data_IF_587715326071
#
_entry.id   IF_587715326071
#
_cell.length_a   1.000
_cell.length_b   1.000
_cell.length_c   1.000
_cell.angle_alpha   90.00
_cell.angle_beta   90.00
_cell.angle_gamma   90.00
#
_symmetry.space_group_name_H-M   'P 1'
#
loop_
_entity.id
_entity.type
_entity.pdbx_description
1 polymer ?
#
# COMPACT_ATOMS: atom_id res chain seq x y z
N UNK A 1 17.87 -22.73 58.00
CA UNK A 1 16.32 -23.17 57.12
C UNK A 1 16.11 -21.82 56.53
N UNK A 2 16.34 -20.64 57.46
CA UNK A 2 15.99 -18.99 56.98
C UNK A 2 16.84 -18.82 55.45
N UNK A 3 17.93 -18.87 55.53
CA UNK A 3 18.93 -18.73 54.49
C UNK A 3 18.83 -18.94 52.87
N UNK A 4 18.13 -20.29 53.12
CA UNK A 4 17.97 -20.63 51.61
C UNK A 4 16.19 -20.17 50.75
N UNK A 5 15.37 -19.95 52.10
CA UNK A 5 13.97 -19.17 52.03
C UNK A 5 13.86 -17.93 51.68
N UNK A 6 14.77 -17.23 52.05
CA UNK A 6 15.23 -15.62 51.97
C UNK A 6 16.54 -15.59 50.11
N UNK A 7 16.81 -16.48 50.09
CA UNK A 7 17.47 -16.88 48.93
C UNK A 7 16.42 -17.24 47.63
N UNK A 8 15.55 -17.83 48.20
CA UNK A 8 14.50 -18.24 47.11
C UNK A 8 13.55 -16.87 46.80
N UNK A 9 13.16 -16.07 48.06
CA UNK A 9 12.46 -15.07 47.96
C UNK A 9 13.16 -14.01 46.68
N UNK A 10 14.31 -13.58 47.36
CA UNK A 10 15.54 -12.41 46.31
C UNK A 10 15.33 -13.21 44.59
N UNK A 11 14.74 -14.76 44.61
CA UNK A 11 15.44 -14.86 43.51
C UNK A 11 13.78 -13.97 42.33
N UNK A 12 12.92 -14.75 43.60
CA UNK A 12 11.13 -14.78 42.90
C UNK A 12 10.81 -13.43 42.58
N UNK A 13 11.66 -12.17 43.44
CA UNK A 13 11.55 -10.57 43.16
C UNK A 13 12.18 -10.30 42.14
N UNK A 14 13.20 -11.14 41.99
CA UNK A 14 13.83 -10.22 40.30
C UNK A 14 13.44 -11.07 39.31
N UNK A 15 13.04 -12.66 39.42
CA UNK A 15 12.34 -12.69 38.46
C UNK A 15 10.95 -12.25 37.86
N UNK A 16 10.26 -11.43 38.86
CA UNK A 16 9.03 -10.70 38.85
C UNK A 16 9.15 -9.34 38.06
N UNK A 17 10.42 -8.77 38.60
CA UNK A 17 10.36 -7.42 38.02
C UNK A 17 11.04 -7.70 36.76
N UNK A 18 11.54 -8.53 35.91
CA UNK A 18 12.16 -9.00 34.70
C UNK A 18 11.09 -9.70 34.02
N UNK A 19 10.06 -10.26 34.32
CA UNK A 19 8.57 -10.58 33.53
C UNK A 19 8.10 -8.87 33.36
N UNK A 20 8.10 -8.10 34.60
CA UNK A 20 6.83 -6.48 34.09
C UNK A 20 7.72 -5.80 33.30
N UNK A 21 9.30 -6.36 33.24
CA UNK A 21 9.98 -5.34 32.26
C UNK A 21 9.46 -6.09 30.51
N UNK A 22 9.93 -7.40 30.88
CA UNK A 22 9.12 -7.77 29.40
C UNK A 22 8.15 -7.38 28.96
N UNK A 23 7.24 -7.88 29.70
CA UNK A 23 5.67 -7.27 28.93
C UNK A 23 5.14 -5.40 28.77
N UNK A 24 6.31 -5.16 29.60
CA UNK A 24 6.38 -3.51 29.10
C UNK A 24 7.08 -3.39 27.44
N UNK A 25 8.01 -4.12 27.24
CA UNK A 25 8.55 -4.74 25.98
C UNK A 25 7.85 -4.77 24.77
N UNK A 26 7.02 -5.97 25.32
CA UNK A 26 6.25 -6.52 24.45
C UNK A 26 5.08 -5.49 24.32
N UNK A 27 4.50 -4.75 24.75
CA UNK A 27 3.98 -3.43 24.80
C UNK A 27 3.99 -2.62 23.84
N UNK A 28 5.13 -2.27 24.08
CA UNK A 28 6.12 -1.71 23.04
C UNK A 28 6.16 -1.82 21.61
N UNK A 29 6.34 -3.30 21.88
CA UNK A 29 7.13 -3.89 20.11
C UNK A 29 5.24 -3.83 19.44
N UNK A 30 4.25 -4.25 20.18
CA UNK A 30 2.84 -4.75 20.02
C UNK A 30 2.56 -3.23 19.01
N UNK A 31 2.64 -1.92 19.51
CA UNK A 31 2.38 -0.70 18.94
C UNK A 31 3.33 -0.41 17.70
N UNK A 32 4.51 -0.84 17.57
CA UNK A 32 5.36 -0.90 16.75
C UNK A 32 4.77 -1.53 15.60
N UNK A 33 4.77 -2.68 15.62
CA UNK A 33 3.89 -3.96 14.68
C UNK A 33 2.92 -3.23 14.31
N UNK A 34 1.72 -2.65 15.11
CA UNK A 34 0.67 -2.31 14.65
C UNK A 34 0.42 -0.68 13.68
N UNK A 35 1.48 0.32 14.19
CA UNK A 35 1.85 1.17 12.95
C UNK A 35 2.70 0.84 11.91
N UNK A 36 3.59 -0.08 11.95
CA UNK A 36 4.22 -1.01 10.42
C UNK A 36 2.73 -0.99 9.62
N UNK A 37 1.73 -2.07 10.03
CA UNK A 37 0.84 -2.83 9.40
C UNK A 37 0.01 -1.53 9.03
N UNK A 38 -0.11 -0.81 9.50
CA UNK A 38 -1.05 0.52 8.73
C UNK A 38 -0.12 1.33 7.90
N UNK A 39 1.26 1.65 8.10
CA UNK A 39 2.32 1.97 7.25
C UNK A 39 2.19 1.36 5.91
N UNK A 40 2.23 -0.17 5.59
CA UNK A 40 1.81 -0.98 4.85
C UNK A 40 0.45 -0.85 4.44
N UNK A 41 -0.02 -1.31 5.02
CA UNK A 41 -1.53 -0.61 4.30
C UNK A 41 -1.87 0.71 3.33
N UNK A 42 -1.35 1.90 3.88
CA UNK A 42 -1.16 2.93 3.43
C UNK A 42 -0.07 2.79 1.86
N UNK A 43 0.86 1.98 1.87
CA UNK A 43 1.56 1.76 0.81
C UNK A 43 1.01 1.17 -0.53
N UNK A 44 0.18 0.25 0.00
CA UNK A 44 -0.36 -0.84 -0.76
C UNK A 44 -1.53 0.27 -2.16
N UNK A 45 -2.13 0.89 -1.16
CA UNK A 45 -3.43 1.81 -1.75
C UNK A 45 -2.75 3.12 -2.71
N UNK A 46 -1.33 3.78 -2.10
CA UNK A 46 -0.96 3.96 -2.91
C UNK A 46 -0.15 3.64 -4.39
N UNK A 47 0.11 2.71 -3.95
CA UNK A 47 1.21 1.61 -5.41
C UNK A 47 -0.21 1.12 -6.30
N UNK A 48 -1.40 0.82 -5.21
CA UNK A 48 -2.81 0.51 -6.20
C UNK A 48 -3.28 2.08 -7.25
N UNK A 49 -3.27 3.56 -6.37
CA UNK A 49 -3.42 4.69 -7.33
C UNK A 49 -2.43 4.80 -8.52
N UNK A 50 -0.96 4.39 -8.29
CA UNK A 50 -0.32 4.57 -8.88
C UNK A 50 0.18 3.72 -10.03
N UNK A 51 -0.32 2.51 -9.74
CA UNK A 51 -0.53 1.43 -10.79
C UNK A 51 -1.82 1.90 -11.82
N UNK A 52 -2.79 2.17 -11.24
CA UNK A 52 -4.33 2.98 -12.18
C UNK A 52 -3.68 4.08 -12.66
N UNK A 53 -2.94 5.25 -12.08
CA UNK A 53 -2.76 6.45 -12.76
C UNK A 53 -1.90 5.74 -14.00
N UNK A 54 -0.62 5.24 -14.14
CA UNK A 54 0.42 4.82 -14.98
C UNK A 54 -0.90 3.96 -16.34
N UNK A 55 -1.61 2.79 -15.70
CA UNK A 55 -2.40 2.45 -16.53
C UNK A 55 -2.93 3.61 -17.88
N UNK A 56 -3.76 4.34 -16.91
CA UNK A 56 -4.71 5.48 -17.62
C UNK A 56 -3.54 6.61 -18.13
N UNK A 57 -2.50 6.84 -17.85
CA UNK A 57 -1.64 7.68 -18.87
C UNK A 57 -1.21 6.58 -20.08
N UNK A 58 -1.06 5.31 -20.21
CA UNK A 58 -0.71 4.64 -21.42
C UNK A 58 -1.54 4.33 -22.14
N UNK A 59 -3.22 3.99 -21.46
CA UNK A 59 -4.22 4.14 -22.59
C UNK A 59 -4.40 5.80 -23.36
N UNK A 60 -4.45 6.69 -22.70
CA UNK A 60 -4.17 7.86 -23.42
C UNK A 60 -3.38 7.99 -24.25
N UNK A 61 -2.14 7.84 -23.81
CA UNK A 61 -0.95 8.25 -24.95
C UNK A 61 -1.15 7.02 -26.02
N UNK A 62 -1.43 5.69 -26.32
CA UNK A 62 -2.04 4.66 -26.82
C UNK A 62 -3.06 5.38 -27.95
N UNK A 63 -3.88 5.68 -27.56
CA UNK A 63 -5.76 6.57 -27.77
C UNK A 63 -5.20 7.40 -28.89
N UNK A 64 -3.94 8.30 -28.32
CA UNK A 64 -3.41 9.76 -29.36
C UNK A 64 -3.10 9.14 -30.82
N UNK A 65 -1.76 8.59 -29.94
CA UNK A 65 -1.36 7.51 -31.02
C UNK A 65 -2.14 7.16 -32.29
N UNK A 66 -3.01 6.16 -32.05
CA UNK A 66 -3.99 5.64 -32.73
C UNK A 66 -5.08 6.58 -33.19
N UNK A 67 -5.63 8.06 -32.83
CA UNK A 67 -6.14 8.95 -33.22
C UNK A 67 -5.16 9.49 -34.35
N UNK A 68 -4.30 10.00 -34.51
CA UNK A 68 -3.38 10.43 -35.49
C UNK A 68 -3.13 9.74 -36.26
N UNK A 69 -2.66 7.90 -36.47
CA UNK A 69 -3.09 7.24 -37.38
C UNK A 69 -4.49 7.15 -38.28
N UNK A 70 -5.58 8.26 -37.47
CA UNK A 70 -6.42 7.60 -38.02
C UNK A 70 -7.17 6.44 -38.20
N UNK A 71 -7.26 5.50 -37.43
CA UNK A 71 -7.78 4.85 -36.48
C UNK A 71 -9.29 5.07 -36.26
N UNK A 72 -9.72 3.93 -36.51
CA UNK A 72 -11.35 3.77 -36.21
C UNK A 72 -11.93 4.00 -34.91
N UNK A 73 -12.72 4.93 -34.35
CA UNK A 73 -13.46 5.57 -32.71
C UNK A 73 -13.28 4.02 -32.33
N UNK A 74 -14.08 2.56 -32.54
CA UNK A 74 -14.55 1.99 -32.52
C UNK A 74 -12.86 1.15 -31.73
N UNK A 75 -12.15 1.05 -32.87
CA UNK A 75 -11.08 0.01 -32.50
C UNK A 75 -10.16 0.90 -30.80
N UNK A 76 -10.29 2.06 -31.22
CA UNK A 76 -9.60 2.72 -30.01
C UNK A 76 -10.07 2.72 -29.10
N UNK A 77 -11.25 2.17 -28.46
CA UNK A 77 -12.07 2.14 -27.25
C UNK A 77 -11.69 0.64 -26.93
N UNK A 78 -11.94 -0.47 -28.21
CA UNK A 78 -11.20 -1.54 -27.78
C UNK A 78 -10.02 -1.73 -27.19
N UNK A 79 -9.46 -0.96 -27.79
CA UNK A 79 -7.99 -1.50 -27.32
C UNK A 79 -7.39 -0.90 -26.24
N UNK A 80 -7.93 0.65 -26.09
CA UNK A 80 -7.24 1.31 -25.13
C UNK A 80 -8.25 1.43 -23.69
N UNK A 81 -9.70 0.86 -23.45
CA UNK A 81 -10.19 0.83 -22.78
C UNK A 81 -11.10 1.95 -22.43
N UNK A 82 -10.68 3.44 -22.85
CA UNK A 82 -11.06 4.41 -22.53
C UNK A 82 -12.89 4.78 -23.05
N UNK A 83 -13.74 5.85 -22.52
CA UNK A 83 -15.01 5.63 -22.86
C UNK A 83 -15.43 6.36 -24.30
N UNK A 84 -16.01 6.12 -24.42
CA UNK A 84 -16.87 7.15 -25.53
C UNK A 84 -16.50 8.49 -25.92
N UNK A 85 -16.85 9.37 -24.95
CA UNK A 85 -16.47 10.33 -24.67
C UNK A 85 -15.41 10.63 -24.49
N UNK A 86 -14.75 10.16 -23.94
CA UNK A 86 -12.70 10.33 -24.09
C UNK A 86 -12.18 10.01 -25.36
N UNK A 87 -12.57 8.92 -25.72
CA UNK A 87 -11.66 8.70 -27.25
C UNK A 87 -12.38 10.00 -28.27
N UNK A 88 -14.12 10.21 -28.51
CA UNK A 88 -14.05 11.36 -29.59
C UNK A 88 -13.39 12.34 -28.90
N UNK A 89 -13.39 12.86 -27.75
CA UNK A 89 -12.76 14.03 -27.83
C UNK A 89 -11.35 14.10 -28.20
N UNK A 90 -10.23 12.87 -27.77
CA UNK A 90 -8.91 13.02 -28.31
C UNK A 90 -9.29 12.99 -30.12
N UNK A 91 -9.83 11.89 -30.66
CA UNK A 91 -10.43 11.98 -31.93
C UNK A 91 -10.33 13.57 -32.51
N UNK A 92 -11.18 14.39 -31.88
CA UNK A 92 -11.76 16.07 -32.38
C UNK A 92 -10.06 16.64 -32.43
N UNK A 93 -9.49 16.39 -31.30
CA UNK A 93 -8.17 17.44 -30.74
C UNK A 93 -7.21 16.86 -31.55
N UNK A 94 -6.74 16.01 -32.34
CA UNK A 94 -5.64 15.36 -33.12
C UNK A 94 -5.90 14.89 -34.30
N UNK A 95 -6.90 15.11 -34.77
CA UNK A 95 -7.87 15.00 -36.43
C UNK A 95 -6.72 15.99 -37.17
N UNK A 96 -5.30 15.47 -37.69
CA UNK A 96 -4.99 16.49 -39.11
C UNK A 96 -5.98 16.49 -40.08
#
# INVERSE_FOLDING_TARGET
MTKKLDDLSSKYDNSSKEIEALLIEIGENTKRTEFVLEYLKRLDQNASRLADNIQGDQSMSKAIEMAREGKDHLEIIKETGLSNEEVEAIIHSHKE
#
